data_IF_542145218165
#
_entry.id   IF_542145218165
#
_cell.length_a   1.000
_cell.length_b   1.000
_cell.length_c   1.000
_cell.angle_alpha   90.00
_cell.angle_beta   90.00
_cell.angle_gamma   90.00
#
_symmetry.space_group_name_H-M   'P 1'
#
loop_
_entity.id
_entity.type
_entity.pdbx_description
1 polymer ?
#
# COMPACT_ATOMS: atom_id res chain seq x y z
N UNK A 1 -0.98 -17.65 14.69
CA UNK A 1 -1.26 -16.87 15.25
C UNK A 1 -1.60 -15.88 14.67
N UNK A 2 -2.56 -15.14 15.27
CA UNK A 2 -3.63 -14.38 14.10
C UNK A 2 -2.71 -12.49 14.70
N UNK A 3 -2.83 -12.12 13.31
CA UNK A 3 -1.91 -10.94 14.11
C UNK A 3 -2.73 -9.94 14.59
N UNK A 4 -1.84 -9.13 15.53
CA UNK A 4 -3.02 -8.38 16.11
C UNK A 4 -3.47 -6.99 15.81
N UNK A 5 -4.57 -6.62 15.97
CA UNK A 5 -5.31 -5.94 15.23
C UNK A 5 -4.74 -4.30 15.50
N UNK A 6 -4.29 -4.19 16.75
CA UNK A 6 -3.88 -3.09 17.28
C UNK A 6 -2.28 -2.77 16.50
N UNK A 7 -1.71 -4.21 16.06
CA UNK A 7 -0.31 -3.64 15.48
C UNK A 7 -0.39 -3.22 13.85
N UNK A 8 -1.79 -3.87 13.27
CA UNK A 8 -2.49 -3.21 12.06
C UNK A 8 -2.72 -2.30 11.85
N UNK A 9 -3.41 -1.51 12.76
CA UNK A 9 -4.45 -0.55 12.97
C UNK A 9 -2.64 0.18 13.03
N UNK A 10 -2.01 0.21 14.02
CA UNK A 10 -0.45 0.88 13.78
C UNK A 10 -0.44 1.44 13.17
N UNK A 11 0.48 0.18 12.07
CA UNK A 11 1.19 0.12 10.84
C UNK A 11 -0.23 1.10 9.59
N UNK A 12 -1.14 1.29 9.99
CA UNK A 12 -1.97 1.86 8.93
C UNK A 12 -2.18 3.16 9.45
N UNK A 13 -2.26 3.73 10.18
CA UNK A 13 -1.63 4.93 10.93
C UNK A 13 -0.88 5.71 10.53
N UNK A 14 0.35 5.19 10.63
CA UNK A 14 1.82 5.19 10.21
C UNK A 14 1.81 5.35 8.75
N UNK A 15 1.51 4.41 8.16
CA UNK A 15 1.27 4.51 6.56
C UNK A 15 0.55 5.81 6.19
N UNK A 16 -0.42 6.19 6.74
CA UNK A 16 -1.40 7.22 6.14
C UNK A 16 -0.84 8.75 6.57
N UNK A 17 -0.15 8.70 7.35
CA UNK A 17 0.76 9.78 8.15
C UNK A 17 1.61 10.22 7.08
N UNK A 18 2.53 9.25 6.33
CA UNK A 18 3.27 9.10 5.40
C UNK A 18 2.84 9.61 3.99
N UNK A 19 1.45 9.03 4.00
CA UNK A 19 0.90 9.43 2.56
C UNK A 19 0.12 10.64 2.84
N UNK A 20 -0.25 11.58 4.07
CA UNK A 20 -0.48 12.71 4.19
C UNK A 20 0.44 13.70 3.53
N UNK A 21 1.36 13.41 3.86
CA UNK A 21 3.35 14.08 3.85
C UNK A 21 3.14 14.36 2.98
N UNK A 22 3.35 13.13 2.36
CA UNK A 22 3.87 12.77 0.74
C UNK A 22 2.96 13.72 -0.52
N UNK A 23 1.75 13.89 0.15
CA UNK A 23 0.88 14.61 -0.36
C UNK A 23 0.80 16.22 -0.28
N UNK A 24 2.09 16.71 0.11
CA UNK A 24 2.09 18.02 -0.13
C UNK A 24 2.83 18.51 -1.35
N UNK A 25 3.53 17.57 -1.83
CA UNK A 25 4.12 17.38 -3.23
C UNK A 25 2.83 17.23 -3.99
N UNK A 26 2.53 17.91 -5.11
CA UNK A 26 1.77 17.98 -6.04
C UNK A 26 1.88 16.61 -6.74
N UNK A 27 3.51 16.39 -7.21
CA UNK A 27 3.68 15.26 -7.89
C UNK A 27 3.77 13.89 -7.19
N UNK A 28 4.48 14.09 -6.03
CA UNK A 28 4.41 12.98 -5.01
C UNK A 28 3.09 12.62 -4.71
N UNK A 29 2.23 13.24 -4.36
CA UNK A 29 0.64 12.89 -3.98
C UNK A 29 0.11 11.85 -5.33
N UNK A 30 0.26 12.57 -6.19
CA UNK A 30 -0.74 11.99 -7.52
C UNK A 30 -0.55 10.48 -8.14
N UNK A 31 1.22 10.11 -8.00
CA UNK A 31 2.07 8.89 -7.62
C UNK A 31 1.40 8.50 -6.58
N UNK A 32 1.66 8.79 -5.14
CA UNK A 32 0.78 7.87 -3.42
C UNK A 32 -0.40 7.59 -4.00
N UNK A 33 -1.28 8.38 -4.82
CA UNK A 33 -2.89 8.15 -4.99
C UNK A 33 -3.09 7.05 -5.76
N UNK A 34 -2.32 7.15 -6.84
CA UNK A 34 -2.37 6.02 -8.05
C UNK A 34 -1.88 4.71 -7.62
N UNK A 35 -1.00 4.75 -6.41
CA UNK A 35 -0.56 3.51 -5.78
C UNK A 35 -1.29 2.98 -4.80
N UNK A 36 -2.10 3.64 -4.21
CA UNK A 36 -3.07 3.80 -3.19
C UNK A 36 -4.28 2.57 -3.93
N UNK A 37 -4.37 3.95 -5.11
CA UNK A 37 -5.68 3.25 -5.30
C UNK A 37 -5.66 1.30 -6.32
N UNK A 38 -4.40 1.31 -7.08
CA UNK A 38 -4.08 0.17 -7.52
C UNK A 38 -3.65 -1.22 -5.90
N UNK A 39 -3.26 -0.56 -4.80
CA UNK A 39 -3.15 -2.08 -3.96
C UNK A 39 -4.73 -1.94 -3.30
N UNK A 40 -5.56 -0.86 -3.37
CA UNK A 40 -6.92 -1.27 -2.91
C UNK A 40 -7.10 -1.95 -3.94
N UNK A 41 -7.28 -1.79 -5.51
CA UNK A 41 -8.06 -2.98 -6.63
C UNK A 41 -7.66 -4.28 -6.51
N UNK A 42 -6.30 -4.09 -6.15
CA UNK A 42 -5.59 -6.26 -5.70
C UNK A 42 -6.18 -6.44 -4.57
N UNK A 43 -6.18 -5.71 -3.23
CA UNK A 43 -6.79 -5.97 -2.03
C UNK A 43 -8.33 -6.45 -2.51
N UNK A 44 -9.27 -5.74 -3.09
CA UNK A 44 -10.59 -6.09 -3.40
C UNK A 44 -10.18 -7.54 -4.28
N UNK A 45 -9.49 -7.94 -5.28
CA UNK A 45 -9.30 -8.94 -5.76
C UNK A 45 -9.15 -10.50 -4.80
N UNK A 46 -8.22 -10.02 -3.62
CA UNK A 46 -7.75 -10.96 -2.90
C UNK A 46 -8.68 -11.82 -1.54
N UNK A 47 -9.24 -10.28 -0.87
CA UNK A 47 -9.53 -10.92 0.40
C UNK A 47 -11.84 -10.17 -0.38
N UNK A 48 -11.84 -9.68 -1.38
CA UNK A 48 -13.58 -9.34 -1.38
C UNK A 48 -13.35 -7.36 -1.09
N UNK A 49 -14.40 -7.48 -1.61
CA UNK A 49 -14.79 -6.04 -1.39
C UNK A 49 -15.27 -5.70 -0.22
N UNK A 50 -15.88 -6.43 0.78
CA UNK A 50 -15.99 -6.32 2.38
C UNK A 50 -15.46 -7.76 2.89
N UNK A 51 -14.50 -6.91 3.62
CA UNK A 51 -14.03 -7.62 4.92
C UNK A 51 -14.07 -6.90 6.32
N UNK A 52 -13.52 -7.82 7.05
CA UNK A 52 -13.45 -7.66 8.22
C UNK A 52 -11.59 -7.06 8.78
N UNK A 53 -11.75 -6.41 9.95
CA UNK A 53 -10.43 -6.27 10.10
C UNK A 53 -9.56 -7.07 10.31
N UNK A 54 -9.61 -7.85 11.47
CA UNK A 54 -9.20 -9.22 11.33
C UNK A 54 -8.56 -9.68 10.05
N UNK A 55 -9.81 -9.75 8.79
CA UNK A 55 -9.01 -11.09 7.85
C UNK A 55 -7.83 -9.71 6.92
N UNK A 56 -8.09 -8.01 6.95
CA UNK A 56 -6.96 -7.56 6.73
C UNK A 56 -5.80 -7.50 7.43
N UNK A 57 -6.07 -7.69 8.87
CA UNK A 57 -4.87 -8.10 9.57
C UNK A 57 -4.33 -9.28 9.43
N UNK A 58 -4.90 -10.33 9.19
CA UNK A 58 -3.98 -11.37 8.96
C UNK A 58 -3.23 -11.72 7.38
N UNK A 59 -4.36 -10.71 6.56
CA UNK A 59 -3.50 -10.66 5.39
C UNK A 59 -1.81 -9.37 5.26
N UNK A 60 -1.91 -8.78 6.38
CA UNK A 60 -0.58 -8.32 6.61
C UNK A 60 0.10 -9.13 7.05
N UNK A 61 -0.15 -9.91 8.09
CA UNK A 61 0.82 -11.22 8.43
C UNK A 61 0.86 -12.18 7.32
N UNK A 62 0.41 -12.05 6.38
CA UNK A 62 1.21 -13.34 4.90
C UNK A 62 1.96 -12.25 3.81
N UNK A 63 1.97 -11.18 4.41
CA UNK A 63 3.16 -10.32 3.52
C UNK A 63 2.39 -9.55 2.56
N UNK A 64 3.35 -7.97 2.33
CA UNK A 64 2.39 -7.20 1.18
C UNK A 64 3.43 -7.05 0.36
N UNK A 65 4.37 -8.04 -0.59
CA UNK A 65 5.44 -7.28 -1.41
C UNK A 65 3.89 -7.84 -2.44
N UNK A 66 2.98 -7.86 -2.75
CA UNK A 66 1.91 -7.84 -4.07
C UNK A 66 1.81 -6.34 -3.98
N UNK A 67 1.69 -6.05 -2.94
CA UNK A 67 1.33 -4.05 -3.35
C UNK A 67 2.52 -3.20 -4.03
N UNK A 68 3.98 -3.84 -4.14
CA UNK A 68 4.86 -3.35 -4.98
C UNK A 68 4.68 -3.30 -6.46
N UNK A 69 4.25 -4.74 -6.56
CA UNK A 69 3.52 -5.36 -7.97
C UNK A 69 2.60 -4.17 -8.00
N UNK A 70 1.51 -4.62 -7.82
CA UNK A 70 0.16 -3.90 -7.57
C UNK A 70 0.62 -2.18 -8.56
N UNK A 71 1.19 -1.59 -7.38
CA UNK A 71 1.99 -0.20 -7.57
C UNK A 71 2.73 -0.20 -9.58
N UNK A 72 3.60 -0.96 -9.58
CA UNK A 72 4.48 -0.81 -10.63
C UNK A 72 3.68 -1.16 -11.80
N UNK A 73 2.58 -1.96 -11.51
CA UNK A 73 1.46 -2.44 -12.80
C UNK A 73 0.55 -0.84 -13.00
N UNK A 74 0.43 -0.06 -12.05
CA UNK A 74 -0.49 1.01 -12.05
C UNK A 74 0.65 2.30 -12.55
N UNK A 75 1.85 2.05 -12.42
CA UNK A 75 2.65 3.51 -12.76
C UNK A 75 3.88 3.12 -13.37
N UNK A 76 4.03 2.50 -14.22
CA UNK A 76 4.97 1.93 -15.50
C UNK A 76 6.04 3.39 -15.24
N UNK A 77 5.85 4.28 -15.43
CA UNK A 77 6.91 5.88 -15.53
C UNK A 77 7.08 5.56 -14.16
N UNK A 78 6.72 5.79 -13.39
CA UNK A 78 7.28 5.54 -11.83
C UNK A 78 7.64 4.63 -11.19
N UNK A 79 7.82 3.47 -11.79
CA UNK A 79 8.92 2.46 -11.50
C UNK A 79 9.97 2.31 -11.65
N UNK A 80 10.08 3.04 -12.48
CA UNK A 80 11.25 2.95 -12.29
C UNK A 80 12.20 4.29 -11.29
N UNK A 81 11.18 5.01 -10.72
CA UNK A 81 11.84 5.49 -9.72
C UNK A 81 11.60 4.75 -8.10
N UNK A 82 10.36 3.94 -8.43
CA UNK A 82 10.61 3.13 -7.43
C UNK A 82 11.37 2.07 -6.49
N UNK A 83 12.11 2.14 -8.03
CA UNK A 83 13.03 0.52 -7.85
C UNK A 83 14.47 1.40 -6.52
N UNK A 84 14.53 0.57 -5.53
CA UNK A 84 15.50 0.77 -3.96
C UNK A 84 16.72 0.72 -4.76
N UNK A 85 16.84 0.31 -5.99
CA UNK A 85 18.14 0.65 -6.62
C UNK A 85 18.53 1.93 -7.18
N UNK A 86 17.94 2.38 -7.62
CA UNK A 86 18.00 3.95 -8.42
C UNK A 86 18.74 4.56 -8.08
N UNK A 87 18.89 4.89 -6.13
CA UNK A 87 19.73 5.66 -5.21
C UNK A 87 20.86 5.16 -5.28
N UNK A 88 21.83 5.04 -6.41
CA UNK A 88 23.25 4.81 -6.55
C UNK A 88 23.89 5.74 -7.50
#
# INVERSE_FOLDING_TARGET
MAYPIANALYQWEEGYSRLREASEDPRQGAVARRAADAIRDELRRRIGATFTAGELADLYAQGTDWCLEAARWALPEAAADLDPQAIV
#
